data_IF_812597818319
#
_entry.id   IF_812597818319
#
_cell.length_a   1.000
_cell.length_b   1.000
_cell.length_c   1.000
_cell.angle_alpha   90.00
_cell.angle_beta   90.00
_cell.angle_gamma   90.00
#
_symmetry.space_group_name_H-M   'P 1'
#
loop_
_entity.id
_entity.type
_entity.pdbx_description
1 polymer ?
#
# COMPACT_ATOMS: atom_id res chain seq x y z
N UNK A 1 1.46 -23.86 -22.82
CA UNK A 1 2.64 -22.59 -21.79
C UNK A 1 1.42 -21.69 -21.41
N UNK A 2 1.26 -21.81 -20.12
CA UNK A 2 0.66 -20.65 -19.19
C UNK A 2 1.11 -19.77 -18.86
N UNK A 3 0.83 -18.67 -19.18
CA UNK A 3 1.48 -17.02 -18.98
C UNK A 3 1.00 -16.29 -17.94
N UNK A 4 1.47 -16.83 -16.59
CA UNK A 4 1.09 -16.37 -15.55
C UNK A 4 1.63 -14.96 -15.27
N UNK A 5 0.38 -13.98 -16.31
CA UNK A 5 1.11 -12.76 -16.02
C UNK A 5 0.91 -12.43 -14.51
N UNK A 6 2.52 -11.99 -14.52
CA UNK A 6 2.85 -11.53 -12.57
C UNK A 6 2.31 -10.48 -12.18
N UNK A 7 1.35 -10.37 -11.08
CA UNK A 7 0.77 -9.56 -10.65
C UNK A 7 2.00 -8.26 -10.85
N UNK A 8 2.08 -7.11 -11.10
CA UNK A 8 2.34 -5.87 -11.25
C UNK A 8 2.69 -5.76 -9.87
N UNK A 9 4.06 -5.48 -9.59
CA UNK A 9 4.32 -4.72 -7.86
C UNK A 9 3.28 -4.48 -7.35
N UNK A 10 2.27 -3.64 -8.60
CA UNK A 10 0.81 -2.73 -8.26
C UNK A 10 0.00 -3.41 -7.40
N UNK A 11 -0.78 -4.22 -8.59
CA UNK A 11 -1.69 -5.49 -7.76
C UNK A 11 -1.42 -5.72 -6.49
N UNK A 12 -0.37 -6.35 -5.95
CA UNK A 12 -0.02 -6.72 -4.48
C UNK A 12 0.01 -5.84 -3.93
N UNK A 13 0.66 -4.24 -4.01
CA UNK A 13 0.60 -3.38 -2.87
C UNK A 13 -1.14 -2.63 -2.85
N UNK A 14 -1.69 -2.77 -3.85
CA UNK A 14 -3.07 -1.85 -3.28
C UNK A 14 -4.03 -3.46 -3.15
N UNK A 15 -3.61 -4.70 -3.15
CA UNK A 15 -3.91 -5.90 -2.60
C UNK A 15 -5.08 -5.85 -1.18
N UNK A 16 -6.12 -6.16 -0.40
CA UNK A 16 -7.06 -6.52 0.73
C UNK A 16 -5.55 -7.02 1.67
N UNK A 17 -4.37 -7.61 1.55
CA UNK A 17 -3.97 -7.97 2.69
C UNK A 17 -3.12 -6.79 2.74
N UNK A 18 -2.80 -6.34 1.29
CA UNK A 18 -1.69 -4.99 2.29
C UNK A 18 -1.89 -3.74 2.73
N UNK A 19 -3.27 -3.92 2.34
CA UNK A 19 -4.42 -2.90 3.49
C UNK A 19 -4.53 -3.06 4.79
N UNK A 20 -4.71 -4.33 5.09
CA UNK A 20 -4.51 -4.72 6.48
C UNK A 20 -3.18 -4.92 7.23
N UNK A 21 -2.37 -5.31 6.63
CA UNK A 21 -1.01 -4.91 6.86
C UNK A 21 -0.51 -3.48 7.46
N UNK A 22 -1.00 -2.42 6.64
CA UNK A 22 -0.58 -0.48 6.74
C UNK A 22 -2.08 0.02 7.73
N UNK A 23 -3.12 -0.59 7.97
CA UNK A 23 -3.64 -0.67 9.21
C UNK A 23 -2.85 -1.22 10.57
N UNK A 24 -2.62 -2.21 10.26
CA UNK A 24 -2.03 -3.10 11.79
C UNK A 24 -0.35 -2.00 12.10
N UNK A 25 0.09 -2.02 11.36
CA UNK A 25 1.20 -0.75 11.18
C UNK A 25 0.89 0.55 12.08
N UNK A 26 -0.45 1.17 11.62
CA UNK A 26 -0.95 2.59 12.11
C UNK A 26 -1.73 2.28 13.28
N UNK A 27 -2.09 0.83 13.93
CA UNK A 27 -2.45 0.63 15.25
C UNK A 27 -1.17 0.39 16.20
N UNK A 28 0.00 -0.40 15.54
CA UNK A 28 1.14 -0.17 16.61
C UNK A 28 2.17 1.20 16.18
N UNK A 29 1.48 2.01 15.71
CA UNK A 29 2.46 3.22 15.91
C UNK A 29 3.58 3.53 15.06
N UNK A 30 3.89 2.33 13.55
CA UNK A 30 5.07 2.22 12.82
C UNK A 30 5.03 2.94 11.94
N UNK A 31 4.75 4.23 12.15
CA UNK A 31 5.33 5.47 11.18
C UNK A 31 6.85 5.46 10.29
N UNK A 32 7.81 4.72 10.36
CA UNK A 32 8.38 4.67 9.44
C UNK A 32 8.13 3.94 8.50
N UNK A 33 7.74 2.80 8.89
CA UNK A 33 6.66 1.89 7.89
C UNK A 33 5.25 2.41 6.83
N UNK A 34 4.76 3.05 7.47
CA UNK A 34 3.91 3.85 6.71
C UNK A 34 4.32 5.01 5.91
N UNK A 35 5.33 5.54 6.47
CA UNK A 35 6.36 6.87 5.80
C UNK A 35 7.13 6.19 4.25
N UNK A 36 7.62 5.07 4.46
CA UNK A 36 7.78 4.35 3.85
C UNK A 36 7.07 3.90 2.38
N UNK A 37 5.72 3.21 2.88
CA UNK A 37 4.64 2.68 1.71
C UNK A 37 4.19 4.10 0.95
N UNK A 38 3.96 5.21 1.84
CA UNK A 38 4.02 6.85 1.22
C UNK A 38 5.05 7.10 -0.23
N UNK A 39 6.22 7.03 0.07
CA UNK A 39 7.04 7.43 0.02
C UNK A 39 7.44 6.93 -1.35
N UNK A 40 7.23 5.57 -1.53
CA UNK A 40 7.70 4.55 -2.35
C UNK A 40 6.10 4.07 -3.39
N UNK A 41 5.12 5.09 -3.04
CA UNK A 41 4.04 5.04 -3.92
C UNK A 41 4.19 4.54 -5.45
N UNK A 42 3.80 3.84 -6.03
CA UNK A 42 3.65 3.55 -7.57
C UNK A 42 3.19 5.02 -8.32
N UNK A 43 4.12 5.07 -9.32
CA UNK A 43 2.84 6.41 -10.10
C UNK A 43 1.59 6.23 -10.91
N UNK A 44 1.40 5.10 -10.89
CA UNK A 44 0.30 4.18 -11.39
C UNK A 44 -1.16 4.07 -10.70
N UNK A 45 -0.42 4.27 -9.05
CA UNK A 45 -1.54 4.21 -8.06
C UNK A 45 -2.82 4.44 -8.01
N UNK A 46 -3.89 3.83 -8.04
CA UNK A 46 -5.43 4.63 -8.04
C UNK A 46 -5.27 5.69 -6.80
N UNK A 47 -5.90 7.22 -7.20
CA UNK A 47 -6.02 7.68 -6.58
C UNK A 47 -6.85 7.70 -5.33
N UNK A 48 -8.17 6.91 -5.24
CA UNK A 48 -8.76 6.41 -4.08
C UNK A 48 -7.76 5.46 -3.40
N UNK A 49 -6.59 4.84 -3.85
CA UNK A 49 -5.74 4.06 -2.79
C UNK A 49 -4.97 5.19 -1.95
N UNK A 50 -4.20 6.23 -3.03
CA UNK A 50 -3.41 6.78 -2.52
C UNK A 50 -3.87 8.14 -1.59
N UNK A 51 -5.40 8.42 -1.43
CA UNK A 51 -5.74 9.58 -0.52
C UNK A 51 -6.46 8.57 0.84
N UNK A 52 -6.56 7.38 0.79
CA UNK A 52 -6.32 6.41 1.83
C UNK A 52 -5.56 5.88 2.56
N UNK A 53 -4.03 5.81 1.76
CA UNK A 53 -2.92 5.72 2.51
C UNK A 53 -2.73 6.78 3.31
N UNK A 54 -2.93 8.63 2.54
CA UNK A 54 -2.81 9.67 3.17
C UNK A 54 -3.56 9.64 4.55
N UNK A 55 -4.88 9.20 4.03
CA UNK A 55 -4.91 9.21 5.88
C UNK A 55 -5.00 8.62 6.75
N UNK A 56 -4.38 7.54 6.28
CA UNK A 56 -3.63 6.25 7.32
C UNK A 56 -2.57 6.33 8.04
N UNK A 57 -1.49 7.14 7.08
CA UNK A 57 0.36 8.31 7.32
C UNK A 57 -0.45 9.32 8.23
N UNK A 58 -1.59 9.84 8.13
CA UNK A 58 -1.97 10.67 9.27
C UNK A 58 -2.43 10.12 10.49
N UNK A 59 -1.54 10.91 11.59
CA UNK A 59 -1.29 10.91 12.91
C UNK A 59 -1.88 11.96 13.62
#
# INVERSE_FOLDING_TARGET
>A
MLFISSPSLNTARNSPASRVALLVCKVFGMQEELGYYRAHLPLDAEPAYSEWLQRVSQS
#
